data_IF_475882240136
#
_entry.id   IF_475882240136
#
_cell.length_a   1.000
_cell.length_b   1.000
_cell.length_c   1.000
_cell.angle_alpha   90.00
_cell.angle_beta   90.00
_cell.angle_gamma   90.00
#
_symmetry.space_group_name_H-M   'P 1'
#
loop_
_entity.id
_entity.type
_entity.pdbx_description
1 polymer ?
#
# COMPACT_ATOMS: atom_id res chain seq x y z
N UNK A 1 25.35 7.81 7.53
CA UNK A 1 23.86 8.52 7.83
C UNK A 1 23.26 6.18 8.09
N UNK A 2 23.62 6.36 9.88
CA UNK A 2 22.99 5.06 9.92
C UNK A 2 21.20 5.14 10.61
N UNK A 3 20.44 6.08 10.52
CA UNK A 3 19.50 6.19 10.87
C UNK A 3 18.01 6.18 10.20
N UNK A 4 18.43 6.16 9.16
CA UNK A 4 17.35 6.28 8.41
C UNK A 4 15.91 5.47 8.35
N UNK A 5 16.26 4.09 8.00
CA UNK A 5 14.91 3.29 9.08
C UNK A 5 14.19 3.74 9.85
N UNK A 6 15.50 4.23 11.33
CA UNK A 6 14.45 4.00 12.29
C UNK A 6 14.05 4.97 12.22
N UNK A 7 14.36 6.34 11.83
CA UNK A 7 13.00 7.48 11.66
C UNK A 7 12.04 6.99 10.59
N UNK A 8 11.97 6.84 9.79
CA UNK A 8 11.11 6.23 9.03
C UNK A 8 10.24 5.64 9.68
N UNK A 9 10.45 4.65 9.92
CA UNK A 9 9.62 3.35 11.24
C UNK A 9 9.04 4.23 12.09
N UNK A 10 9.58 5.06 12.74
CA UNK A 10 9.70 5.97 13.95
C UNK A 10 7.85 7.18 13.39
N UNK A 11 8.56 7.76 12.59
CA UNK A 11 7.11 8.44 11.84
C UNK A 11 6.02 7.88 11.25
N UNK A 12 6.33 6.17 10.44
CA UNK A 12 5.14 5.77 10.36
C UNK A 12 4.30 5.01 11.73
N UNK A 13 4.90 5.00 12.88
CA UNK A 13 4.07 4.68 13.50
C UNK A 13 3.42 6.04 14.53
N UNK A 14 3.88 6.73 14.65
CA UNK A 14 3.20 8.51 14.83
C UNK A 14 2.20 8.16 14.11
N UNK A 15 2.66 8.15 12.73
CA UNK A 15 1.07 8.76 12.01
C UNK A 15 0.36 7.59 12.05
N UNK A 16 0.07 6.09 12.31
CA UNK A 16 -0.64 5.14 12.58
C UNK A 16 -1.46 5.98 13.62
N UNK A 17 -0.78 5.96 14.70
CA UNK A 17 -1.10 6.26 16.48
C UNK A 17 -2.08 7.26 15.46
N UNK A 18 -1.74 8.68 15.26
CA UNK A 18 -2.20 9.90 15.66
C UNK A 18 -3.30 9.83 14.03
N UNK A 19 -3.81 8.29 13.42
CA UNK A 19 -4.66 8.31 12.37
C UNK A 19 -5.89 6.96 13.11
N UNK A 20 -5.84 6.48 14.31
CA UNK A 20 -6.59 5.92 14.98
C UNK A 20 -7.71 6.54 14.79
N UNK A 21 -8.06 7.87 15.30
CA UNK A 21 -9.22 8.36 15.53
C UNK A 21 -10.01 8.65 14.07
N UNK A 22 -9.38 8.63 13.33
CA UNK A 22 -9.95 8.37 12.10
C UNK A 22 -11.08 7.39 11.87
N UNK A 23 -10.53 6.26 12.13
CA UNK A 23 -11.83 5.52 12.55
C UNK A 23 -12.79 4.88 13.21
N UNK A 24 -12.54 5.94 14.37
CA UNK A 24 -14.11 6.65 15.44
C UNK A 24 -14.71 6.92 14.58
N UNK A 25 -14.39 8.42 13.67
CA UNK A 25 -15.35 8.94 12.94
C UNK A 25 -15.64 8.36 11.80
N UNK A 26 -15.67 7.18 11.58
CA UNK A 26 -16.22 6.47 10.48
C UNK A 26 -17.08 5.34 11.14
N UNK A 27 -17.72 6.05 12.65
CA UNK A 27 -18.71 5.20 13.20
C UNK A 27 -19.80 6.15 13.22
N UNK A 28 -19.39 7.79 12.91
CA UNK A 28 -20.43 8.82 12.84
C UNK A 28 -21.74 8.64 11.47
N UNK A 29 -20.96 8.26 10.47
CA UNK A 29 -21.74 7.44 9.58
C UNK A 29 -23.21 6.59 9.52
N UNK A 30 -22.39 6.09 10.89
CA UNK A 30 -23.64 4.67 10.67
C UNK A 30 -25.09 4.93 10.86
N UNK A 31 -24.80 6.22 11.99
CA UNK A 31 -26.65 6.54 11.67
C UNK A 31 -27.67 7.38 11.41
N UNK A 32 -26.84 7.52 10.14
CA UNK A 32 -27.36 8.16 8.61
C UNK A 32 -27.57 6.70 8.11
N UNK A 33 -27.17 5.78 7.81
CA UNK A 33 -27.10 4.69 6.80
C UNK A 33 -28.48 4.43 7.02
N UNK A 34 -29.11 3.75 5.55
CA UNK A 34 -30.39 2.98 4.80
C UNK A 34 -29.44 1.25 4.64
N UNK A 35 -29.92 0.35 5.63
CA UNK A 35 -29.56 -1.06 5.60
C UNK A 35 -30.16 -1.63 4.55
N UNK A 36 -31.20 -0.87 3.61
CA UNK A 36 -31.96 -1.40 2.34
C UNK A 36 -31.26 -1.14 1.40
N UNK A 37 -29.96 -0.44 1.48
CA UNK A 37 -29.00 -0.45 0.33
C UNK A 37 -28.29 -1.56 -0.05
N UNK A 38 -28.11 -2.44 0.88
CA UNK A 38 -27.35 -3.47 0.86
C UNK A 38 -28.16 -4.97 0.42
N UNK A 39 -29.29 -5.12 0.75
CA UNK A 39 -29.57 -5.74 -0.25
C UNK A 39 -29.46 -6.26 -1.85
N UNK A 40 -29.26 -5.69 -2.58
CA UNK A 40 -28.88 -6.07 -3.98
C UNK A 40 -27.18 -6.46 -4.29
N UNK A 41 -26.53 -7.01 -2.72
CA UNK A 41 -25.26 -7.38 -2.68
C UNK A 41 -25.52 -8.80 -3.68
N UNK A 42 -26.67 -9.39 -3.89
CA UNK A 42 -27.00 -10.94 -4.53
C UNK A 42 -26.93 -10.64 -5.87
N UNK A 43 -27.09 -9.69 -6.44
CA UNK A 43 -27.48 -8.91 -8.10
C UNK A 43 -26.40 -8.98 -8.71
N UNK A 44 -25.50 -8.52 -8.01
CA UNK A 44 -24.21 -8.30 -8.75
C UNK A 44 -23.75 -9.96 -9.79
N UNK A 45 -22.79 -9.63 -10.87
CA UNK A 45 -22.63 -10.86 -11.46
C UNK A 45 -21.02 -11.38 -11.00
N UNK A 46 -21.08 -12.54 -10.73
CA UNK A 46 -19.34 -12.85 -10.29
C UNK A 46 -18.32 -12.58 -11.59
N UNK A 47 -18.40 -11.78 -13.02
CA UNK A 47 -17.72 -11.05 -13.49
C UNK A 47 -17.19 -9.40 -12.88
N UNK A 48 -18.58 -8.84 -12.26
CA UNK A 48 -18.61 -7.37 -11.43
C UNK A 48 -17.52 -7.83 -10.56
N UNK A 49 -17.77 -8.80 -9.76
CA UNK A 49 -16.80 -8.84 -8.28
C UNK A 49 -16.11 -9.13 -8.50
N UNK A 50 -15.25 -9.86 -9.86
CA UNK A 50 -13.47 -10.30 -10.75
C UNK A 50 -13.46 -8.84 -10.52
N UNK A 51 -14.07 -8.13 -11.22
CA UNK A 51 -13.66 -6.78 -11.91
C UNK A 51 -13.17 -5.90 -10.53
N UNK A 52 -13.86 -5.94 -9.47
CA UNK A 52 -14.27 -4.68 -8.28
C UNK A 52 -12.68 -5.42 -7.50
N UNK A 53 -12.22 -6.98 -7.51
CA UNK A 53 -10.96 -7.18 -7.24
C UNK A 53 -10.16 -7.37 -7.41
N UNK A 54 -10.15 -7.18 -9.03
CA UNK A 54 -8.86 -6.53 -9.66
C UNK A 54 -8.35 -4.90 -9.50
N UNK A 55 -9.79 -4.10 -8.80
CA UNK A 55 -9.44 -2.98 -8.81
C UNK A 55 -8.47 -2.57 -7.65
N UNK A 56 -9.15 -3.55 -6.51
CA UNK A 56 -8.34 -4.08 -4.94
C UNK A 56 -7.45 -3.82 -5.31
N UNK A 57 -6.10 -4.55 -6.24
CA UNK A 57 -4.91 -5.33 -6.34
C UNK A 57 -4.24 -4.18 -6.18
N UNK A 58 -4.95 -2.83 -6.79
CA UNK A 58 -3.86 -1.49 -6.19
C UNK A 58 -3.50 -0.86 -5.05
N UNK A 59 -4.59 -1.24 -4.20
CA UNK A 59 -5.02 -0.69 -2.78
C UNK A 59 -4.23 -1.65 -2.33
N UNK A 60 -3.69 -3.20 -2.97
CA UNK A 60 -2.95 -3.77 -1.76
C UNK A 60 -1.39 -3.74 -2.06
N UNK A 61 -1.31 -2.86 -3.72
CA UNK A 61 0.12 -2.81 -3.53
C UNK A 61 0.92 -1.86 -2.64
N UNK A 62 2.05 -2.74 -2.48
CA UNK A 62 2.76 -2.18 -1.68
C UNK A 62 3.44 -3.33 -0.16
N UNK A 63 2.94 -4.41 -0.25
CA UNK A 63 3.71 -5.70 0.66
C UNK A 63 5.13 -6.21 -0.31
N UNK A 64 5.48 -5.38 -1.10
CA UNK A 64 6.89 -5.23 -2.22
C UNK A 64 8.29 -4.87 -1.43
N UNK A 65 7.56 -3.67 -0.65
CA UNK A 65 8.79 -3.15 0.77
C UNK A 65 8.75 -4.09 1.20
N UNK A 66 8.00 -5.14 2.21
CA UNK A 66 8.30 -6.04 3.07
C UNK A 66 9.59 -6.94 3.28
N UNK A 67 9.88 -6.99 1.50
CA UNK A 67 10.99 -7.64 1.32
C UNK A 67 12.43 -7.02 1.20
N UNK A 68 12.20 -5.56 1.11
CA UNK A 68 13.26 -4.78 1.19
C UNK A 68 13.93 -3.86 2.47
N UNK A 69 12.39 -4.48 3.48
CA UNK A 69 12.55 -3.90 5.06
C UNK A 69 13.26 -5.62 5.71
N UNK A 70 12.59 -6.76 5.11
CA UNK A 70 13.40 -8.07 5.49
C UNK A 70 14.44 -8.09 6.03
N UNK A 71 15.80 -7.66 5.39
CA UNK A 71 16.82 -8.04 5.77
C UNK A 71 17.34 -7.33 6.95
N UNK A 72 16.68 -6.08 7.33
CA UNK A 72 16.90 -5.10 7.97
C UNK A 72 16.15 -5.61 9.67
N UNK A 73 15.30 -6.95 9.54
CA UNK A 73 14.56 -6.75 11.12
C UNK A 73 15.29 -8.04 11.87
N UNK A 74 14.79 -7.60 13.12
CA UNK A 74 15.79 -7.87 13.87
C UNK A 74 15.41 -9.71 14.09
N UNK A 75 14.13 -9.29 14.55
CA UNK A 75 13.44 -11.23 14.70
C UNK A 75 12.73 -11.50 13.05
N UNK A 76 13.19 -12.69 12.70
CA UNK A 76 12.73 -12.64 11.47
C UNK A 76 11.41 -13.93 11.38
N UNK A 77 11.44 -14.92 12.46
CA UNK A 77 10.24 -15.63 12.48
C UNK A 77 9.12 -15.01 13.11
N UNK A 78 9.15 -13.94 13.47
CA UNK A 78 7.87 -13.14 13.98
C UNK A 78 7.02 -12.22 13.26
N UNK A 79 8.41 -12.09 12.30
CA UNK A 79 7.90 -10.98 10.74
C UNK A 79 6.63 -11.52 10.55
N UNK A 80 6.31 -12.89 9.99
CA UNK A 80 5.56 -13.07 8.91
C UNK A 80 4.18 -13.22 9.77
N UNK A 81 3.71 -13.47 11.29
CA UNK A 81 2.43 -13.16 12.04
C UNK A 81 2.43 -11.57 12.30
N UNK A 82 3.09 -10.72 12.57
CA UNK A 82 2.81 -9.29 12.35
C UNK A 82 2.52 -8.98 10.94
N UNK A 83 2.95 -9.33 10.43
CA UNK A 83 2.45 -9.05 8.65
C UNK A 83 1.20 -9.70 8.48
N UNK A 84 0.62 -10.48 8.79
CA UNK A 84 -0.78 -11.36 8.69
C UNK A 84 -1.71 -10.59 9.58
N UNK A 85 -1.29 -10.10 11.10
CA UNK A 85 -1.84 -9.06 11.86
C UNK A 85 -2.43 -7.78 11.00
N UNK A 86 -1.09 -7.51 10.39
CA UNK A 86 -1.41 -5.88 9.75
C UNK A 86 -2.28 -6.05 8.36
N UNK A 87 -2.05 -7.07 8.37
CA UNK A 87 -2.85 -6.98 6.36
C UNK A 87 -4.24 -7.48 7.20
N UNK A 88 -4.71 -7.98 7.90
CA UNK A 88 -6.08 -8.56 8.58
C UNK A 88 -6.84 -6.99 8.68
N UNK A 89 -5.91 -6.48 9.69
CA UNK A 89 -6.13 -5.15 10.22
C UNK A 89 -6.90 -4.01 9.19
N UNK A 90 -5.97 -4.29 8.05
CA UNK A 90 -5.97 -3.30 6.65
C UNK A 90 -7.36 -3.97 6.17
N UNK A 91 -7.41 -4.87 5.40
CA UNK A 91 -8.30 -5.52 5.30
C UNK A 91 -9.96 -5.30 5.99
N UNK A 92 -9.66 -5.64 7.02
CA UNK A 92 -11.15 -5.26 8.47
C UNK A 92 -11.73 -3.25 8.31
N UNK A 93 -10.89 -2.95 7.98
CA UNK A 93 -10.95 -1.97 7.70
C UNK A 93 -11.17 -0.91 6.17
N UNK A 94 -10.99 -1.87 5.41
CA UNK A 94 -11.28 -1.13 4.30
C UNK A 94 -12.76 -2.10 3.97
N UNK A 95 -13.24 -3.34 4.43
CA UNK A 95 -14.40 -4.23 4.53
C UNK A 95 -15.42 -3.13 5.58
N UNK A 96 -15.34 -2.72 6.38
CA UNK A 96 -15.38 -1.75 7.63
C UNK A 96 -16.20 -0.25 6.43
N UNK A 97 -15.18 0.34 5.71
CA UNK A 97 -15.12 1.49 4.87
C UNK A 97 -16.00 1.04 3.62
N UNK A 98 -16.48 0.01 3.16
CA UNK A 98 -16.62 -0.39 1.98
C UNK A 98 -18.24 -0.71 2.61
N UNK A 99 -18.55 -1.40 3.73
CA UNK A 99 -20.11 -1.26 3.92
C UNK A 99 -21.08 -0.01 4.66
N UNK A 100 -19.64 0.74 5.28
CA UNK A 100 -20.69 2.23 5.50
C UNK A 100 -20.44 3.02 3.85
N UNK A 101 -19.72 2.82 3.09
CA UNK A 101 -20.06 3.47 1.68
C UNK A 101 -21.33 3.47 1.27
N UNK A 102 -21.11 1.73 0.91
CA UNK A 102 -22.54 1.24 0.00
C UNK A 102 -23.55 1.48 0.92
N UNK A 103 -23.47 1.84 2.40
CA UNK A 103 -25.10 1.98 3.02
C UNK A 103 -25.37 3.15 3.18
N UNK A 104 -24.24 4.16 3.08
CA UNK A 104 -24.56 5.32 3.03
C UNK A 104 -25.35 5.97 1.79
N UNK A 105 -24.01 5.32 0.34
CA UNK A 105 -24.77 6.42 -0.56
C UNK A 105 -25.42 5.10 -1.66
N UNK A 106 -26.69 5.80 -2.34
CA UNK A 106 -27.57 4.99 -3.34
C UNK A 106 -26.07 4.44 -4.36
N UNK A 107 -26.68 3.63 -4.89
CA UNK A 107 -25.96 3.10 -6.25
C UNK A 107 -25.57 3.88 -6.71
N UNK A 108 -26.39 5.15 -7.55
CA UNK A 108 -26.37 6.20 -8.62
C UNK A 108 -25.60 7.42 -7.92
N UNK A 109 -25.15 7.76 -6.07
CA UNK A 109 -24.59 8.62 -5.49
C UNK A 109 -22.98 8.19 -5.59
N UNK A 110 -22.88 6.58 -5.63
CA UNK A 110 -21.31 6.50 -5.13
C UNK A 110 -20.72 6.46 -6.46
N UNK A 111 -20.96 5.60 -7.72
CA UNK A 111 -20.60 6.05 -8.98
C UNK A 111 -20.02 7.54 -8.97
N UNK A 112 -21.07 8.48 -8.88
CA UNK A 112 -20.85 10.06 -8.96
C UNK A 112 -19.81 10.57 -8.08
N UNK A 113 -19.50 9.87 -7.16
CA UNK A 113 -18.68 10.34 -5.53
C UNK A 113 -17.57 9.92 -5.65
N UNK A 114 -16.22 10.83 -6.47
CA UNK A 114 -15.36 10.63 -6.76
C UNK A 114 -14.18 10.00 -5.54
N UNK A 115 -14.30 10.71 -4.34
CA UNK A 115 -14.15 10.57 -3.21
C UNK A 115 -15.17 10.10 -2.17
N UNK A 116 -15.60 9.10 -1.43
CA UNK A 116 -16.45 8.25 -1.22
C UNK A 116 -15.89 8.60 0.39
N UNK A 117 -14.91 8.39 0.94
CA UNK A 117 -14.53 8.05 2.10
C UNK A 117 -14.26 9.56 2.42
N UNK A 118 -14.04 10.68 1.87
CA UNK A 118 -13.56 12.47 1.80
C UNK A 118 -15.05 13.02 2.20
N UNK A 119 -15.89 12.48 0.93
CA UNK A 119 -17.66 13.12 1.11
C UNK A 119 -18.62 12.47 2.42
N UNK A 120 -17.88 11.10 2.92
CA UNK A 120 -18.33 11.22 4.52
C UNK A 120 -17.66 12.19 5.63
N UNK A 121 -16.68 12.29 5.23
CA UNK A 121 -16.42 13.59 6.53
C UNK A 121 -16.74 14.75 6.28
N UNK A 122 -17.67 15.19 5.30
CA UNK A 122 -18.26 16.38 4.93
C UNK A 122 -19.71 16.78 5.77
N UNK A 123 -20.30 15.12 6.09
CA UNK A 123 -21.46 15.27 7.37
C UNK A 123 -20.72 15.48 8.45
N UNK A 124 -20.17 15.02 8.69
CA UNK A 124 -19.26 15.71 10.32
C UNK A 124 -19.55 17.32 10.60
N UNK A 125 -20.43 17.81 11.37
CA UNK A 125 -20.78 18.96 11.51
C UNK A 125 -20.49 19.37 12.73
N UNK A 126 -19.73 19.84 13.34
CA UNK A 126 -19.51 20.30 14.65
C UNK A 126 -19.70 21.35 14.72
N UNK A 127 -20.85 21.95 15.91
CA UNK A 127 -20.61 23.34 16.56
C UNK A 127 -19.83 24.54 16.56
N UNK A 128 -18.79 23.66 16.58
CA UNK A 128 -17.71 24.63 16.43
C UNK A 128 -16.25 24.88 14.85
N UNK A 129 -16.85 24.37 14.44
CA UNK A 129 -15.95 23.51 13.17
C UNK A 129 -17.65 23.24 11.89
N UNK A 130 -17.24 24.47 11.34
CA UNK A 130 -18.44 24.26 9.87
C UNK A 130 -17.34 23.30 8.78
N UNK A 131 -16.59 22.98 8.68
CA UNK A 131 -15.50 22.86 7.14
C UNK A 131 -15.18 21.49 7.92
N UNK A 132 -15.25 20.29 8.81
CA UNK A 132 -14.48 19.29 9.32
C UNK A 132 -13.59 18.78 8.03
N UNK A 133 -13.92 18.77 6.60
CA UNK A 133 -13.01 18.05 5.66
C UNK A 133 -11.48 18.80 5.92
N UNK A 134 -11.65 20.02 6.30
CA UNK A 134 -10.38 20.75 6.08
C UNK A 134 -9.57 19.78 7.02
N UNK A 135 -9.77 19.66 8.07
CA UNK A 135 -8.82 18.63 9.24
C UNK A 135 -8.89 17.40 9.00
N UNK A 136 -9.63 16.76 8.48
CA UNK A 136 -9.80 15.85 7.86
C UNK A 136 -8.33 15.34 6.73
N UNK A 137 -8.38 16.20 6.07
CA UNK A 137 -7.43 16.45 4.79
C UNK A 137 -5.85 16.43 5.42
N UNK A 138 -5.80 17.63 6.21
CA UNK A 138 -4.33 17.87 7.11
C UNK A 138 -4.16 16.08 7.66
N UNK A 139 -4.89 15.74 8.27
CA UNK A 139 -4.30 14.63 8.92
C UNK A 139 -4.16 12.98 7.61
N UNK A 140 -4.64 13.46 6.68
CA UNK A 140 -4.56 12.32 5.73
C UNK A 140 -3.33 12.49 5.11
N UNK A 141 -2.34 13.67 5.21
CA UNK A 141 -1.01 13.74 4.57
C UNK A 141 -0.41 13.24 5.14
N UNK A 142 -1.08 13.53 6.33
CA UNK A 142 0.13 12.65 7.52
C UNK A 142 -0.02 10.65 7.47
N UNK A 143 -0.94 10.33 7.18
CA UNK A 143 -0.86 9.12 6.60
C UNK A 143 -0.29 8.97 4.94
N UNK A 144 0.03 9.58 4.31
CA UNK A 144 0.46 9.29 3.17
C UNK A 144 2.26 9.72 3.04
N UNK A 145 2.65 10.65 3.61
CA UNK A 145 3.69 10.81 4.71
C UNK A 145 4.72 9.44 4.37
N UNK A 146 4.58 8.95 5.30
CA UNK A 146 5.29 7.31 6.00
C UNK A 146 5.53 6.85 5.00
N UNK A 147 4.16 6.40 3.75
CA UNK A 147 4.42 5.32 2.53
C UNK A 147 5.21 6.22 1.75
N UNK A 148 5.36 7.46 0.78
CA UNK A 148 6.30 8.30 0.73
C UNK A 148 7.59 8.18 1.14
N UNK A 149 7.86 8.38 2.59
CA UNK A 149 9.08 7.91 2.93
C UNK A 149 9.43 6.70 2.60
N UNK A 150 8.83 5.41 3.19
CA UNK A 150 9.56 4.26 2.93
C UNK A 150 9.56 3.87 1.31
N UNK A 151 8.59 4.06 0.39
CA UNK A 151 8.87 3.68 -0.93
C UNK A 151 10.53 4.68 -1.20
N UNK A 152 10.90 5.98 -1.34
CA UNK A 152 11.76 6.81 -0.99
C UNK A 152 12.84 6.22 -0.70
N UNK A 153 12.98 5.67 0.82
CA UNK A 153 13.50 4.98 0.91
C UNK A 153 14.55 3.64 0.54
N UNK A 154 13.03 2.73 0.07
CA UNK A 154 13.44 1.55 -0.54
C UNK A 154 14.20 1.76 -2.35
N UNK A 155 13.51 3.02 -2.64
CA UNK A 155 13.87 3.09 -4.36
C UNK A 155 15.68 3.24 -3.93
N UNK A 156 16.21 4.66 -2.93
CA UNK A 156 17.29 4.93 -2.66
C UNK A 156 18.42 3.73 -2.42
N UNK A 157 17.72 2.66 -1.67
CA UNK A 157 18.83 1.94 -1.37
C UNK A 157 18.85 0.44 -2.59
N UNK A 158 17.83 0.52 -3.47
CA UNK A 158 17.55 -0.31 -4.28
C UNK A 158 18.91 0.06 -5.56
N UNK A 159 18.69 1.57 -5.67
CA UNK A 159 19.19 1.94 -6.43
C UNK A 159 20.72 2.29 -6.40
N UNK A 160 21.27 2.42 -5.24
CA UNK A 160 21.93 2.39 -4.73
C UNK A 160 23.07 1.09 -4.55
N UNK A 161 22.38 -0.10 -4.63
CA UNK A 161 22.56 -1.08 -4.50
C UNK A 161 23.24 -1.80 -5.81
N UNK A 162 22.17 -1.71 -7.06
CA UNK A 162 22.39 -1.57 -8.47
C UNK A 162 23.36 -0.97 -9.12
N UNK A 163 23.57 0.11 -8.75
CA UNK A 163 24.69 1.05 -9.96
C UNK A 163 25.56 1.20 -8.54
N UNK A 164 26.04 0.74 -7.47
CA UNK A 164 27.05 0.92 -6.38
C UNK A 164 27.06 2.27 -5.98
N UNK A 165 26.75 3.17 -6.09
CA UNK A 165 26.81 4.51 -5.90
C UNK A 165 25.82 4.90 -4.69
N UNK A 166 26.83 5.96 -4.10
CA UNK A 166 26.48 6.79 -2.39
C UNK A 166 24.72 6.78 -2.86
N UNK A 167 24.64 6.22 -1.21
CA UNK A 167 22.87 6.41 -1.40
C UNK A 167 22.53 8.07 -1.66
N UNK A 168 23.22 9.11 -0.88
CA UNK A 168 23.15 10.10 -0.98
C UNK A 168 22.76 11.09 -1.95
N UNK A 169 23.80 10.74 -2.95
CA UNK A 169 23.65 11.06 -4.34
C UNK A 169 22.65 10.47 -4.97
N UNK A 170 22.05 9.12 -5.21
CA UNK A 170 20.89 8.79 -5.66
C UNK A 170 19.45 9.14 -5.19
N UNK A 171 19.68 9.53 -3.71
CA UNK A 171 18.35 10.46 -2.77
C UNK A 171 18.45 11.59 -4.12
N UNK A 172 19.28 12.34 -3.79
CA UNK A 172 19.18 14.14 -4.88
C UNK A 172 18.73 13.62 -5.91
N UNK A 173 19.53 12.93 -6.59
CA UNK A 173 19.27 12.69 -8.50
C UNK A 173 17.56 12.13 -8.22
N UNK A 174 16.82 11.29 -7.38
CA UNK A 174 15.28 10.75 -7.12
C UNK A 174 14.79 11.97 -7.03
N UNK A 175 14.82 12.91 -6.31
CA UNK A 175 14.11 14.00 -5.13
C UNK A 175 13.91 14.91 -6.58
N UNK A 176 15.22 15.20 -7.10
CA UNK A 176 15.02 16.07 -8.48
C UNK A 176 14.35 15.40 -9.71
N UNK A 177 14.53 14.08 -9.98
CA UNK A 177 13.77 13.45 -10.80
C UNK A 177 11.83 13.86 -10.59
N UNK A 178 11.52 13.71 -9.39
CA UNK A 178 10.08 13.98 -8.96
C UNK A 178 9.59 14.99 -9.00
N UNK A 179 10.64 15.91 -8.67
CA UNK A 179 10.07 17.48 -9.00
C UNK A 179 9.85 17.57 -10.34
N UNK A 180 11.07 17.18 -11.04
CA UNK A 180 10.56 17.35 -12.87
C UNK A 180 9.30 17.34 -13.23
N UNK A 181 9.23 15.59 -12.77
CA UNK A 181 7.63 15.53 -12.93
C UNK A 181 6.26 16.46 -12.38
N UNK A 182 6.68 16.86 -11.46
CA UNK A 182 5.53 17.30 -10.73
C UNK A 182 5.31 18.78 -11.57
N UNK A 183 6.25 19.13 -12.34
CA UNK A 183 6.39 20.54 -12.96
C UNK A 183 5.69 19.94 -14.43
N UNK A 184 5.21 19.13 -14.61
CA UNK A 184 4.22 18.54 -15.68
C UNK A 184 2.98 18.82 -15.18
N UNK A 185 1.73 19.73 -16.11
CA UNK A 185 0.46 19.51 -15.98
C UNK A 185 0.02 18.45 -16.39
N UNK A 186 0.13 16.77 -15.41
CA UNK A 186 -0.72 16.47 -15.54
C UNK A 186 -2.58 15.99 -15.71
N UNK A 187 -3.09 15.98 -16.63
CA UNK A 187 -4.64 15.59 -16.62
C UNK A 187 -5.15 14.87 -15.55
N UNK A 188 -6.05 14.73 -15.04
CA UNK A 188 -6.47 13.62 -14.11
C UNK A 188 -6.45 12.30 -14.66
N UNK A 189 -6.96 12.37 -15.97
CA UNK A 189 -7.00 11.18 -16.78
C UNK A 189 -5.80 10.38 -16.95
N UNK A 190 -4.52 11.46 -17.31
CA UNK A 190 -3.65 10.84 -17.53
C UNK A 190 -2.97 10.26 -16.43
N UNK A 191 -2.89 11.10 -14.88
CA UNK A 191 -2.94 10.80 -13.79
C UNK A 191 -3.43 9.01 -13.69
N UNK A 192 -4.35 8.62 -14.08
CA UNK A 192 -5.49 7.47 -13.85
C UNK A 192 -4.73 6.08 -15.17
N UNK A 193 -4.08 6.81 -15.66
CA UNK A 193 -3.95 6.01 -17.02
C UNK A 193 -2.51 5.74 -16.46
N UNK A 194 -1.90 6.29 -16.20
CA UNK A 194 -0.24 6.32 -15.16
C UNK A 194 -0.47 5.23 -14.65
N UNK A 195 -1.43 5.77 -13.35
CA UNK A 195 -1.89 4.73 -12.44
C UNK A 195 -2.40 3.35 -12.67
N UNK A 196 -2.95 2.87 -13.43
CA UNK A 196 -3.36 1.65 -14.14
C UNK A 196 -1.80 0.99 -14.71
N UNK A 197 -1.15 1.70 -15.58
CA UNK A 197 0.10 1.18 -16.54
C UNK A 197 0.64 0.42 -15.12
N UNK A 198 1.05 1.57 -13.69
CA UNK A 198 1.66 1.32 -12.60
C UNK A 198 1.46 0.04 -11.92
N UNK A 199 -0.17 -0.57 -11.81
CA UNK A 199 -0.60 -1.60 -11.13
C UNK A 199 -0.44 -2.67 -12.09
N UNK A 200 -0.36 -2.41 -13.31
CA UNK A 200 -0.27 -3.76 -14.02
C UNK A 200 1.13 -4.23 -13.72
N UNK A 201 2.17 -3.08 -13.99
CA UNK A 201 3.84 -3.55 -13.94
C UNK A 201 4.01 -3.83 -12.79
N UNK A 202 3.92 -3.51 -11.88
CA UNK A 202 3.78 -3.90 -9.98
C UNK A 202 3.46 -5.08 -9.87
N UNK A 203 2.37 -5.32 -10.27
CA UNK A 203 1.27 -6.48 -10.65
C UNK A 203 1.80 -7.72 -11.17
N UNK A 204 2.65 -7.44 -12.35
CA UNK A 204 3.71 -8.65 -12.77
C UNK A 204 4.73 -8.69 -12.41
N UNK A 205 5.54 -7.41 -11.62
CA UNK A 205 7.06 -7.59 -10.68
C UNK A 205 6.92 -8.26 -9.62
N UNK A 206 5.72 -8.29 -8.47
CA UNK A 206 5.40 -8.65 -7.64
C UNK A 206 5.15 -10.41 -8.01
N UNK A 207 4.78 -11.08 -8.61
CA UNK A 207 4.16 -11.93 -9.09
C UNK A 207 5.23 -13.03 -9.43
N UNK A 208 6.35 -12.24 -10.57
CA UNK A 208 7.05 -12.78 -11.54
C UNK A 208 8.63 -12.61 -10.47
N UNK A 209 9.00 -11.81 -9.84
CA UNK A 209 9.77 -11.62 -8.63
C UNK A 209 10.12 -12.59 -7.89
N UNK A 210 9.25 -12.85 -6.68
CA UNK A 210 8.96 -14.10 -6.04
C UNK A 210 9.69 -15.43 -6.89
N UNK A 211 8.89 -15.93 -7.45
CA UNK A 211 8.57 -16.73 -8.84
C UNK A 211 10.10 -17.09 -9.58
N UNK A 212 10.85 -16.42 -9.73
CA UNK A 212 12.11 -16.38 -10.35
C UNK A 212 13.14 -16.52 -9.51
N UNK A 213 12.95 -15.60 -8.25
CA UNK A 213 13.78 -15.40 -7.34
C UNK A 213 13.52 -17.41 -6.84
N UNK A 214 12.61 -17.29 -6.31
CA UNK A 214 11.96 -19.36 -5.56
C UNK A 214 12.92 -20.15 -6.94
N UNK A 215 13.09 -19.71 -8.56
CA UNK A 215 13.44 -21.11 -9.60
C UNK A 215 14.75 -20.68 -9.28
N UNK A 216 15.44 -19.73 -9.07
CA UNK A 216 17.03 -19.23 -8.69
C UNK A 216 17.35 -20.24 -7.57
N UNK A 217 17.05 -20.02 -6.70
CA UNK A 217 16.87 -21.12 -5.61
C UNK A 217 17.11 -22.23 -5.51
N UNK A 218 15.83 -22.67 -6.33
CA UNK A 218 16.20 -24.09 -6.04
C UNK A 218 17.26 -24.79 -7.32
N UNK A 219 17.39 -23.96 -8.26
CA UNK A 219 18.79 -24.46 -9.36
C UNK A 219 19.99 -24.45 -8.46
N UNK A 220 19.86 -23.06 -7.64
CA UNK A 220 21.00 -23.47 -6.41
C UNK A 220 21.55 -24.47 -5.85
N UNK A 221 20.50 -24.55 -4.95
CA UNK A 221 20.05 -26.03 -4.32
C UNK A 221 20.62 -27.08 -5.19
N UNK A 222 20.15 -27.54 -5.96
CA UNK A 222 20.52 -28.19 -6.91
C UNK A 222 21.46 -28.66 -7.55
N UNK A 223 22.38 -27.32 -7.61
CA UNK A 223 23.57 -27.05 -8.02
C UNK A 223 25.09 -27.67 -6.85
N UNK A 224 24.58 -26.77 -5.93
CA UNK A 224 25.32 -27.23 -4.46
C UNK A 224 25.32 -28.95 -4.04
N UNK A 225 24.09 -28.70 -3.95
CA UNK A 225 23.47 -30.62 -3.49
C UNK A 225 24.72 -31.44 -4.72
N UNK A 226 24.53 -31.27 -6.01
CA UNK A 226 25.28 -31.65 -7.18
C UNK A 226 27.16 -32.29 -6.66
N UNK A 227 27.25 -30.41 -6.08
CA UNK A 227 28.66 -30.63 -5.62
C UNK A 227 29.12 -31.23 -4.49
N UNK A 228 28.60 -30.88 -3.23
CA UNK A 228 28.14 -32.19 -2.40
C UNK A 228 28.68 -33.28 -2.46
N UNK A 229 27.63 -33.54 -3.25
CA UNK A 229 27.36 -35.40 -3.87
C UNK A 229 28.76 -35.40 -4.58
N UNK A 230 29.54 -35.14 -5.43
CA UNK A 230 30.30 -34.78 -6.18
C UNK A 230 31.62 -35.35 -5.36
N UNK A 231 31.88 -34.49 -4.41
CA UNK A 231 33.14 -34.16 -3.68
C UNK A 231 33.06 -35.61 -2.68
N UNK A 232 32.02 -36.16 -2.29
CA UNK A 232 32.12 -37.50 -1.26
C UNK A 232 32.38 -38.38 -2.34
N UNK A 233 32.01 -38.54 -3.59
CA UNK A 233 32.54 -40.11 -3.98
C UNK A 233 33.91 -39.61 -4.82
N UNK A 234 34.60 -38.32 -4.41
CA UNK A 234 36.15 -38.46 -4.53
C UNK A 234 36.85 -38.37 -3.45
N UNK A 235 36.81 -38.48 -2.49
CA UNK A 235 37.01 -38.65 -0.83
C UNK A 235 37.03 -40.58 -0.57
N UNK A 236 36.63 -41.13 -1.18
CA UNK A 236 36.04 -42.44 -1.43
C UNK A 236 36.87 -43.08 -2.11
#
# INVERSE_FOLDING_TARGET
>A
MNGGLRTVVGVSFFSVVLSLWLILLLAYPFQFTNWDYLFPMFEASITEMLRGAKQMTFTVIGFEIIYVIYPFLKEKDRVHRHMQYGLGFTTLLYLALMVVSLAYFSGGQLERTIWGTLSLFKIVRFPFIERFEYVAITFWVLLILPNLMLYMWAATRGISRIFNKKEQKVSWILLAFIFLTLLYPLTRVQINLFNDYFAKGALYIVFVYPLLLFGAVLIKKKFFRKKDEANAQKNE
#
